data_IF_077955194461
#
_entry.id   IF_077955194461
#
_cell.length_a   1.000
_cell.length_b   1.000
_cell.length_c   1.000
_cell.angle_alpha   90.00
_cell.angle_beta   90.00
_cell.angle_gamma   90.00
#
_symmetry.space_group_name_H-M   'P 1'
#
loop_
_entity.id
_entity.type
_entity.pdbx_description
1 polymer ?
#
# COMPACT_ATOMS: atom_id res chain seq x y z
N UNK A 1 19.01 3.64 -54.37
CA UNK A 1 19.71 3.01 -53.28
C UNK A 1 18.81 2.89 -52.25
N UNK A 2 18.00 2.02 -51.80
CA UNK A 2 18.22 0.64 -51.73
C UNK A 2 17.87 0.53 -50.19
N UNK A 3 17.20 -0.60 -49.82
CA UNK A 3 17.10 -1.31 -48.44
C UNK A 3 15.86 -0.46 -47.92
N UNK A 4 14.23 -0.81 -48.10
CA UNK A 4 14.14 -2.06 -48.09
C UNK A 4 13.99 -3.05 -46.68
N UNK A 5 13.05 -3.83 -45.90
CA UNK A 5 12.82 -4.83 -45.40
C UNK A 5 13.04 -5.13 -43.69
N UNK A 6 12.66 -4.50 -42.86
CA UNK A 6 11.80 -5.60 -41.94
C UNK A 6 10.65 -5.59 -41.42
N UNK A 7 9.45 -6.47 -41.88
CA UNK A 7 9.21 -7.29 -42.14
C UNK A 7 8.78 -7.56 -40.42
N UNK A 8 8.12 -8.05 -39.65
CA UNK A 8 6.80 -9.29 -40.51
C UNK A 8 6.34 -9.18 -38.88
N UNK A 9 4.99 -9.27 -38.69
CA UNK A 9 4.20 -10.16 -37.68
C UNK A 9 4.47 -9.85 -36.10
N UNK A 10 3.22 -9.81 -35.40
CA UNK A 10 2.85 -10.95 -34.32
C UNK A 10 1.05 -10.01 -34.02
N UNK A 11 0.68 -10.86 -35.05
CA UNK A 11 -0.97 -10.88 -34.37
C UNK A 11 -1.00 -11.73 -34.13
N UNK A 12 -2.06 -12.45 -32.64
CA UNK A 12 -2.31 -13.32 -31.94
C UNK A 12 -3.15 -12.76 -30.71
N UNK A 13 -3.73 -12.53 -30.63
CA UNK A 13 -5.37 -13.26 -30.76
C UNK A 13 -4.97 -14.10 -29.57
N UNK A 14 -5.58 -13.28 -28.12
CA UNK A 14 -6.54 -14.10 -26.55
C UNK A 14 -7.85 -13.82 -26.44
N UNK A 15 -8.52 -13.95 -26.72
CA UNK A 15 -9.92 -13.86 -26.65
C UNK A 15 -10.32 -15.08 -25.42
N UNK A 16 -11.18 -14.41 -24.24
CA UNK A 16 -11.23 -15.14 -23.14
C UNK A 16 -13.09 -14.48 -22.77
N UNK A 17 -13.99 -14.86 -22.92
CA UNK A 17 -15.27 -14.57 -22.73
C UNK A 17 -15.62 -15.05 -20.94
N UNK A 18 -16.03 -14.59 -20.29
CA UNK A 18 -16.96 -13.88 -19.38
C UNK A 18 -17.44 -15.96 -18.12
N UNK A 19 -16.74 -15.98 -17.27
CA UNK A 19 -17.53 -17.36 -15.88
C UNK A 19 -18.97 -16.26 -15.60
N UNK A 20 -20.17 -17.25 -15.61
CA UNK A 20 -21.13 -17.49 -15.34
C UNK A 20 -21.59 -17.27 -13.78
N UNK A 21 -22.55 -16.80 -12.87
CA UNK A 21 -23.46 -16.96 -11.59
C UNK A 21 -23.07 -18.23 -10.88
N UNK A 22 -23.09 -18.31 -9.56
CA UNK A 22 -24.07 -18.98 -8.88
C UNK A 22 -24.35 -18.54 -7.79
N UNK A 23 -25.97 -18.94 -7.72
CA UNK A 23 -27.19 -17.73 -6.64
C UNK A 23 -26.67 -19.54 -5.70
N UNK A 24 -26.93 -18.97 -4.46
CA UNK A 24 -27.08 -19.72 -3.16
C UNK A 24 -28.22 -19.06 -2.49
N UNK A 25 -29.31 -19.85 -2.31
CA UNK A 25 -31.12 -19.46 -1.28
C UNK A 25 -30.38 -19.08 -0.10
N UNK A 26 -31.66 -18.65 0.57
CA UNK A 26 -31.87 -18.44 1.74
C UNK A 26 -31.46 -17.21 2.84
N UNK A 27 -32.54 -16.16 3.16
CA UNK A 27 -33.66 -16.87 3.75
C UNK A 27 -33.62 -16.31 5.35
N UNK A 28 -34.33 -15.11 5.67
CA UNK A 28 -34.69 -14.96 7.09
C UNK A 28 -35.12 -13.61 8.11
N UNK A 29 -35.53 -12.54 7.84
CA UNK A 29 -35.90 -11.91 8.66
C UNK A 29 -36.24 -11.67 9.82
N UNK A 30 -35.68 -10.75 10.90
CA UNK A 30 -36.26 -10.25 12.02
C UNK A 30 -35.26 -8.98 13.03
N UNK A 31 -35.10 -7.76 12.42
CA UNK A 31 -35.91 -7.05 13.98
C UNK A 31 -35.72 -7.89 14.93
N UNK A 32 -35.16 -6.81 16.33
CA UNK A 32 -35.92 -5.71 16.85
C UNK A 32 -34.91 -5.21 17.72
N UNK A 33 -35.11 -3.80 17.79
CA UNK A 33 -34.05 -2.87 18.70
C UNK A 33 -33.93 -3.36 20.16
N UNK A 34 -32.85 -2.02 20.41
CA UNK A 34 -33.34 -1.13 21.66
C UNK A 34 -32.02 -0.61 21.90
N UNK A 35 -32.39 0.71 22.63
CA UNK A 35 -31.86 2.04 23.24
C UNK A 35 -30.67 1.85 24.49
N UNK A 36 -29.80 2.87 24.39
CA UNK A 36 -29.87 2.97 26.40
C UNK A 36 -28.06 3.13 26.35
N UNK A 37 -27.66 4.43 26.29
CA UNK A 37 -27.35 5.60 27.13
C UNK A 37 -26.31 5.07 28.60
N UNK A 38 -25.32 5.51 28.88
CA UNK A 38 -24.92 7.03 28.52
C UNK A 38 -23.73 6.84 30.24
N UNK A 39 -22.50 7.72 30.09
CA UNK A 39 -22.19 8.57 31.51
C UNK A 39 -20.89 7.28 31.76
N UNK A 40 -19.66 8.49 31.33
CA UNK A 40 -18.48 8.72 32.34
C UNK A 40 -17.51 7.69 32.99
N UNK A 41 -16.20 7.70 32.56
CA UNK A 41 -15.20 8.75 33.69
C UNK A 41 -14.99 7.13 34.22
N UNK A 42 -13.51 6.50 33.97
CA UNK A 42 -12.63 6.48 35.07
C UNK A 42 -11.20 6.18 34.31
N UNK A 43 -10.08 6.82 34.19
CA UNK A 43 -8.69 6.42 34.25
C UNK A 43 -8.82 5.00 35.14
N UNK A 44 -8.06 3.84 34.71
CA UNK A 44 -6.98 3.23 34.90
C UNK A 44 -5.90 2.40 33.73
N UNK A 45 -4.73 3.27 33.65
CA UNK A 45 -3.63 2.16 32.50
C UNK A 45 -3.88 1.13 32.75
N UNK A 46 -4.01 0.13 32.34
CA UNK A 46 -3.32 -1.37 31.93
C UNK A 46 -2.19 -1.64 31.15
N UNK A 47 -0.39 -1.71 31.72
CA UNK A 47 0.11 -2.92 30.86
C UNK A 47 0.00 -3.04 29.37
N UNK A 48 1.08 -2.56 28.41
CA UNK A 48 2.38 -3.33 28.17
C UNK A 48 2.18 -4.78 27.93
N UNK A 49 1.26 -5.36 27.13
CA UNK A 49 0.89 -6.93 26.66
C UNK A 49 1.32 -6.65 25.19
N UNK A 50 2.05 -7.22 24.12
CA UNK A 50 2.39 -8.55 24.17
C UNK A 50 2.21 -9.36 22.99
N UNK A 51 3.00 -9.19 22.27
CA UNK A 51 2.23 -10.39 21.13
C UNK A 51 1.44 -9.94 20.36
N UNK A 52 2.16 -9.20 19.39
CA UNK A 52 1.14 -9.53 17.75
C UNK A 52 1.97 -10.23 16.85
N UNK A 53 1.76 -11.28 17.03
CA UNK A 53 1.83 -12.14 15.86
C UNK A 53 2.04 -11.98 14.27
N UNK A 54 3.46 -12.08 13.38
CA UNK A 54 2.81 -12.37 11.91
C UNK A 54 2.92 -11.70 10.89
N UNK A 55 3.06 -10.10 11.08
CA UNK A 55 3.29 -9.43 9.70
C UNK A 55 4.91 -9.29 8.76
N UNK A 56 5.05 -10.48 8.43
CA UNK A 56 6.31 -10.54 7.69
C UNK A 56 7.10 -9.36 7.24
N UNK A 57 7.42 -8.67 8.20
CA UNK A 57 8.85 -7.22 8.06
C UNK A 57 9.76 -7.72 7.25
N UNK A 58 9.15 -7.58 5.88
CA UNK A 58 10.17 -8.11 4.51
C UNK A 58 11.53 -6.40 4.87
N UNK A 59 12.82 -6.62 4.25
CA UNK A 59 13.83 -6.06 4.43
C UNK A 59 14.81 -5.83 2.88
N UNK A 60 14.94 -4.85 1.90
CA UNK A 60 15.29 -5.15 1.03
C UNK A 60 16.51 -4.40 1.21
N UNK A 61 17.87 -4.64 0.84
CA UNK A 61 19.00 -3.32 0.84
C UNK A 61 18.73 -3.42 -0.75
N UNK A 62 18.77 -1.61 -1.31
CA UNK A 62 18.86 -1.26 -2.48
C UNK A 62 20.54 -0.95 -2.74
N UNK A 63 21.56 -1.88 -2.11
CA UNK A 63 23.06 -1.62 -2.83
C UNK A 63 24.01 -0.47 -2.10
N UNK A 64 23.03 0.51 -2.35
CA UNK A 64 23.15 2.36 -2.04
C UNK A 64 23.68 2.78 -0.24
N UNK A 65 23.59 1.61 0.53
CA UNK A 65 23.08 2.15 2.24
C UNK A 65 22.03 2.40 2.38
N UNK A 66 20.76 2.20 1.47
CA UNK A 66 19.32 2.52 1.67
C UNK A 66 18.80 0.82 1.86
N UNK A 67 18.04 1.10 2.68
CA UNK A 67 17.56 -0.24 2.98
C UNK A 67 15.43 -0.23 2.87
N UNK A 68 14.70 -0.98 2.30
CA UNK A 68 13.51 -0.77 2.49
C UNK A 68 12.92 -1.82 3.35
N UNK A 69 12.10 -1.47 4.35
CA UNK A 69 11.06 -2.35 4.87
C UNK A 69 9.54 -2.04 4.67
N UNK A 70 9.30 -3.45 4.30
CA UNK A 70 7.62 -3.32 4.19
C UNK A 70 6.86 -3.54 5.34
N UNK A 71 5.33 -3.14 5.00
CA UNK A 71 4.54 -2.55 6.23
C UNK A 71 3.11 -2.83 5.46
N UNK A 72 2.58 -4.14 5.17
CA UNK A 72 1.78 -4.43 5.17
C UNK A 72 0.43 -3.74 6.01
N UNK A 73 -0.68 -3.22 5.40
CA UNK A 73 -1.95 -3.13 5.68
C UNK A 73 -1.70 -2.04 6.14
N UNK A 74 -0.67 -1.03 6.51
CA UNK A 74 0.05 0.30 6.82
C UNK A 74 -0.71 1.56 6.02
N UNK A 75 -1.87 2.07 6.07
CA UNK A 75 -2.45 3.29 5.07
C UNK A 75 -2.19 4.65 6.05
N UNK A 76 -1.27 5.41 5.61
CA UNK A 76 -1.68 7.03 5.30
C UNK A 76 -3.18 7.79 4.61
N UNK A 77 -3.67 8.87 5.07
CA UNK A 77 -4.89 9.24 4.44
C UNK A 77 -4.17 10.33 3.38
N UNK A 78 -5.09 10.36 2.04
CA UNK A 78 -4.65 10.59 1.02
C UNK A 78 -3.78 11.93 0.87
N UNK A 79 -4.18 12.86 1.67
CA UNK A 79 -3.97 14.08 1.90
C UNK A 79 -2.51 14.22 2.34
N UNK A 80 -2.34 13.25 2.96
CA UNK A 80 -0.50 13.00 3.50
C UNK A 80 0.64 12.58 2.28
N UNK A 81 0.07 12.51 0.86
CA UNK A 81 0.52 11.85 0.37
C UNK A 81 0.15 12.38 -0.95
N UNK A 82 1.33 12.37 -1.89
CA UNK A 82 1.13 12.88 -3.03
C UNK A 82 1.31 11.37 -4.58
N UNK A 83 0.45 11.52 -5.03
CA UNK A 83 0.22 10.43 -6.55
C UNK A 83 1.58 10.49 -7.46
N UNK A 84 2.68 9.26 -7.63
CA UNK A 84 3.44 9.41 -8.27
C UNK A 84 2.80 9.14 -9.86
N UNK A 85 3.78 8.57 -10.99
CA UNK A 85 3.54 8.54 -12.38
C UNK A 85 4.41 6.67 -12.24
N UNK A 86 4.74 6.41 -11.44
CA UNK A 86 4.96 4.89 -11.49
C UNK A 86 3.68 4.32 -10.60
N UNK A 87 3.94 2.96 -11.45
CA UNK A 87 3.45 1.73 -11.28
C UNK A 87 3.96 0.47 -10.42
N UNK A 88 5.20 0.91 -10.96
CA UNK A 88 6.41 -0.66 -10.06
C UNK A 88 7.13 0.18 -9.14
N UNK A 89 7.08 -1.36 -8.06
CA UNK A 89 7.72 -0.91 -7.04
C UNK A 89 8.90 -0.73 -7.23
N UNK A 90 9.73 -1.04 -7.98
CA UNK A 90 11.29 -0.62 -8.12
C UNK A 90 11.30 0.77 -8.48
N UNK A 91 10.41 0.63 -9.54
CA UNK A 91 11.05 2.53 -10.33
C UNK A 91 10.41 3.34 -8.67
N UNK A 92 9.32 3.10 -8.37
CA UNK A 92 9.14 4.17 -7.49
C UNK A 92 10.01 4.09 -6.17
N UNK A 93 10.62 3.06 -5.62
CA UNK A 93 11.39 3.14 -5.13
C UNK A 93 12.76 3.84 -5.27
N UNK A 94 13.35 3.43 -6.18
CA UNK A 94 14.28 4.09 -7.17
C UNK A 94 13.82 5.89 -7.23
N UNK A 95 13.25 6.27 -7.72
CA UNK A 95 12.53 7.84 -7.54
C UNK A 95 12.39 8.25 -6.28
N UNK A 96 12.07 7.77 -4.96
CA UNK A 96 12.08 8.17 -3.90
C UNK A 96 13.38 7.95 -3.36
N UNK A 97 14.70 7.14 -3.34
CA UNK A 97 16.18 7.15 -3.68
C UNK A 97 16.87 8.36 -4.03
N UNK A 98 16.30 8.72 -5.41
CA UNK A 98 16.95 9.68 -6.75
C UNK A 98 16.43 10.73 -5.99
N UNK A 99 15.51 11.02 -5.56
CA UNK A 99 14.49 12.63 -5.31
C UNK A 99 15.14 13.44 -4.34
N UNK A 100 15.78 14.17 -4.77
CA UNK A 100 16.82 15.24 -4.01
C UNK A 100 15.52 16.66 -3.92
N UNK A 101 14.54 16.52 -4.37
CA UNK A 101 13.25 17.43 -4.14
C UNK A 101 12.57 17.01 -2.44
N UNK A 102 12.52 18.43 -1.68
CA UNK A 102 12.12 18.62 -0.33
C UNK A 102 10.43 18.69 -0.80
N UNK A 103 9.82 18.28 0.14
CA UNK A 103 10.29 16.90 1.25
C UNK A 103 10.54 15.62 0.66
N UNK A 104 12.08 15.38 1.01
CA UNK A 104 12.48 13.53 1.08
C UNK A 104 11.73 13.00 1.17
N UNK A 105 11.84 12.02 0.11
CA UNK A 105 10.50 10.96 -0.02
C UNK A 105 11.65 10.00 0.87
N UNK A 106 10.56 9.21 1.93
CA UNK A 106 11.05 8.50 2.53
C UNK A 106 10.11 7.51 2.94
N UNK A 107 8.55 7.55 2.85
CA UNK A 107 7.42 6.82 2.23
C UNK A 107 6.86 6.59 1.94
N UNK A 108 6.78 5.58 0.70
CA UNK A 108 5.72 4.82 0.05
C UNK A 108 4.35 4.06 0.44
N UNK A 109 3.42 4.51 -0.37
CA UNK A 109 2.37 3.91 0.25
C UNK A 109 1.84 3.13 -1.44
N UNK A 110 1.62 2.04 -1.53
CA UNK A 110 1.06 1.28 -2.74
C UNK A 110 -0.17 0.65 -2.87
N UNK A 111 -1.20 1.04 -3.75
CA UNK A 111 -2.41 0.41 -4.02
C UNK A 111 -2.17 -1.05 -4.64
N UNK A 112 -2.29 -2.35 -4.14
CA UNK A 112 -2.09 -3.43 -4.29
C UNK A 112 -3.35 -3.97 -5.28
N UNK A 113 -4.26 -3.26 -6.02
CA UNK A 113 -5.25 -3.25 -6.81
C UNK A 113 -4.56 -2.86 -8.41
N UNK A 114 -4.51 -1.50 -7.57
CA UNK A 114 -4.26 -0.81 -9.16
C UNK A 114 -2.19 -0.44 -9.05
N UNK A 115 -1.50 -1.27 -8.90
CA UNK A 115 -0.11 -0.54 -8.40
C UNK A 115 0.22 0.87 -8.39
N UNK A 116 -0.88 1.60 -7.96
CA UNK A 116 -0.48 3.38 -8.16
C UNK A 116 0.37 3.42 -6.93
N UNK A 117 1.55 4.02 -7.30
CA UNK A 117 2.06 4.73 -6.17
C UNK A 117 2.35 5.86 -5.97
N UNK A 118 2.29 6.10 -4.01
CA UNK A 118 2.28 7.25 -3.54
C UNK A 118 3.50 7.34 -2.53
N UNK A 119 3.93 8.74 -2.69
CA UNK A 119 5.02 9.13 -1.67
C UNK A 119 4.78 10.31 -0.59
N UNK A 120 5.05 9.89 0.86
CA UNK A 120 4.77 11.42 1.57
C UNK A 120 4.99 12.33 1.30
N UNK A 121 4.12 13.57 1.36
CA UNK A 121 3.94 15.06 1.02
C UNK A 121 4.43 15.73 2.03
N UNK A 122 4.54 15.26 3.42
CA UNK A 122 5.28 15.95 4.57
C UNK A 122 6.83 15.44 4.47
N UNK A 123 7.79 16.60 5.43
CA UNK A 123 8.73 16.16 5.96
C UNK A 123 8.98 15.64 6.90
N UNK A 124 8.03 15.41 8.01
CA UNK A 124 7.99 14.49 9.42
C UNK A 124 6.20 13.82 9.00
N UNK A 125 6.36 12.39 8.63
CA UNK A 125 4.77 12.27 8.20
C UNK A 125 3.90 12.32 9.41
N UNK A 126 2.45 13.05 9.26
CA UNK A 126 1.85 12.78 10.49
C UNK A 126 1.30 11.30 10.91
N UNK A 127 2.18 10.74 11.54
CA UNK A 127 2.04 9.30 12.11
C UNK A 127 0.66 8.59 12.98
N UNK A 128 0.25 10.07 13.22
CA UNK A 128 -1.45 9.67 14.30
C UNK A 128 -2.13 9.53 13.62
N UNK A 129 -2.34 9.71 12.08
CA UNK A 129 -3.23 9.76 11.00
C UNK A 129 -3.24 8.34 10.62
N UNK A 130 -2.14 7.75 10.69
CA UNK A 130 -1.84 6.37 9.99
C UNK A 130 -2.91 5.19 10.80
N UNK A 131 -3.83 4.43 10.08
CA UNK A 131 -4.38 3.34 9.69
C UNK A 131 -3.66 2.27 9.04
N UNK A 132 -4.19 0.89 10.03
CA UNK A 132 -3.15 -0.34 9.96
C UNK A 132 -4.53 -1.71 9.82
N UNK A 133 -3.79 -2.43 9.46
CA UNK A 133 -4.91 -3.94 8.90
C UNK A 133 -5.50 -3.14 7.42
N UNK A 134 -5.34 -2.51 6.62
CA UNK A 134 -6.09 -2.04 5.74
C UNK A 134 -6.08 -3.10 4.73
N UNK A 135 -7.24 -3.27 3.47
CA UNK A 135 -7.06 -4.19 2.60
C UNK A 135 -6.02 -3.59 1.52
N UNK A 136 -5.71 -4.09 0.98
CA UNK A 136 -5.18 -3.95 -0.73
C UNK A 136 -4.18 -2.46 -0.76
N UNK A 137 -3.51 -2.47 0.59
CA UNK A 137 -2.43 -1.40 0.75
C UNK A 137 -1.22 -2.07 1.37
N UNK A 138 0.30 -1.67 1.02
CA UNK A 138 1.52 -1.67 1.59
C UNK A 138 2.07 -0.69 1.50
N UNK A 139 2.71 -0.06 2.75
CA UNK A 139 4.08 0.61 3.01
C UNK A 139 5.53 0.11 2.35
N UNK A 140 6.17 0.96 2.02
CA UNK A 140 7.80 1.04 1.94
C UNK A 140 7.98 1.86 2.56
N UNK A 141 9.23 1.79 3.29
CA UNK A 141 9.81 2.62 4.03
C UNK A 141 11.28 2.50 3.76
N UNK A 142 11.96 3.56 3.58
CA UNK A 142 13.58 4.24 3.14
C UNK A 142 14.32 4.25 4.88
N UNK A 143 15.26 3.85 4.72
CA UNK A 143 16.09 3.95 6.08
C UNK A 143 17.37 3.76 5.55
N UNK A 144 18.17 4.46 6.13
CA UNK A 144 19.55 4.61 5.93
C UNK A 144 19.97 2.98 6.52
N UNK A 145 21.18 2.01 6.29
CA UNK A 145 21.50 0.78 6.61
C UNK A 145 23.03 1.08 6.24
N UNK A 146 23.51 -0.10 6.85
CA UNK A 146 24.99 -0.49 6.64
C UNK A 146 24.76 -1.42 5.51
N UNK A 147 25.89 -1.34 5.01
CA UNK A 147 26.40 -2.81 3.81
C UNK A 147 26.89 -3.66 4.20
#
# INVERSE_FOLDING_TARGET
MNSFLFSLACSLLVAIPAISAQDEDAGGAGDETSEGEDTTGSDETPSTGGGGDGGNEETITAGNEDCWSKRPGWKLPDNLLTKTEFTSVDECRKMCEESAVEPSCYILQINTETNECYRNNEGDVTWSSLQYDQPNVVQWHLHACSK
#
